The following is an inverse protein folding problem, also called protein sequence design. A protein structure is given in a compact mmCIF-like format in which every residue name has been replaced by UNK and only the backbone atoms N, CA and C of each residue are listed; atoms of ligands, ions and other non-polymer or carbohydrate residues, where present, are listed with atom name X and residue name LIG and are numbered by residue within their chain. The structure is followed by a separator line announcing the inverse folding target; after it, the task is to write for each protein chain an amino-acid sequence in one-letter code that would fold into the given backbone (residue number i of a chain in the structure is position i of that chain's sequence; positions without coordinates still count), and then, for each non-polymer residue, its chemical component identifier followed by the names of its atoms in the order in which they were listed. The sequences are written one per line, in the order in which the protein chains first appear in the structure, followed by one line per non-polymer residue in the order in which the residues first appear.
data_IF_131409011153
#
_entry.id   IF_131409011153
#
_cell.length_a   1.000
_cell.length_b   1.000
_cell.length_c   1.000
_cell.angle_alpha   90.00
_cell.angle_beta   90.00
_cell.angle_gamma   90.00
#
_symmetry.space_group_name_H-M   'P 1'
#
loop_
_entity.id
_entity.type
_entity.pdbx_description
1 polymer ?
#
# COMPACT_ATOMS: atom_id res chain seq x y z
N UNK A 1 -17.18 21.13 0.99
CA UNK A 1 -16.75 22.69 0.31
C UNK A 1 -14.96 22.86 0.74
N UNK A 2 -14.45 22.61 1.54
CA UNK A 2 -12.49 22.69 1.59
C UNK A 2 -12.23 21.48 0.68
N UNK A 3 -12.37 20.09 0.90
CA UNK A 3 -12.01 19.82 0.13
C UNK A 3 -12.25 19.45 -1.10
N UNK A 4 -13.19 19.60 -1.82
CA UNK A 4 -13.60 19.94 -3.25
C UNK A 4 -12.62 21.26 -3.70
N UNK A 5 -12.67 22.55 -2.97
CA UNK A 5 -11.95 23.75 -3.36
C UNK A 5 -10.22 22.90 -3.62
N UNK A 6 -10.07 22.20 -2.66
CA UNK A 6 -8.55 21.95 -2.78
C UNK A 6 -8.08 20.89 -3.50
N UNK A 7 -9.55 19.74 -4.03
CA UNK A 7 -9.37 18.92 -5.17
C UNK A 7 -9.22 19.69 -6.18
N UNK A 8 -9.90 20.34 -6.21
CA UNK A 8 -10.26 21.37 -7.86
C UNK A 8 -8.80 22.20 -8.06
N UNK A 9 -8.15 23.23 -7.38
CA UNK A 9 -6.96 23.57 -7.27
C UNK A 9 -5.81 22.66 -7.71
N UNK A 10 -5.70 21.52 -7.40
CA UNK A 10 -4.76 20.51 -6.93
C UNK A 10 -4.88 19.48 -8.44
N UNK A 11 -5.80 19.31 -9.02
CA UNK A 11 -6.02 18.56 -10.10
C UNK A 11 -7.03 18.00 -10.84
N UNK A 12 -8.79 18.31 -10.36
CA UNK A 12 -9.74 17.99 -10.98
C UNK A 12 -9.93 19.57 -12.24
N UNK A 13 -9.38 20.84 -12.04
CA UNK A 13 -8.96 21.77 -13.58
C UNK A 13 -9.14 20.96 -14.68
N UNK A 14 -8.10 19.81 -14.44
CA UNK A 14 -6.91 19.02 -15.51
C UNK A 14 -8.07 17.72 -15.70
N UNK A 15 -8.00 17.04 -14.75
CA UNK A 15 -8.59 15.84 -14.84
C UNK A 15 -9.91 15.82 -14.89
N UNK A 16 -10.91 16.31 -14.63
CA UNK A 16 -12.21 15.85 -15.00
C UNK A 16 -12.42 16.41 -16.43
N UNK A 17 -11.54 16.99 -17.40
CA UNK A 17 -11.92 16.93 -18.92
C UNK A 17 -11.38 15.98 -19.57
N UNK A 18 -11.11 15.01 -18.61
CA UNK A 18 -10.29 13.90 -19.43
C UNK A 18 -11.10 12.35 -18.28
N UNK A 19 -11.40 12.45 -17.36
CA UNK A 19 -11.64 11.45 -16.58
C UNK A 19 -12.97 10.63 -17.58
N UNK A 20 -13.82 10.91 -18.26
CA UNK A 20 -15.18 10.44 -18.61
C UNK A 20 -14.87 9.30 -19.69
N UNK A 21 -13.84 9.77 -19.97
CA UNK A 21 -12.75 9.15 -21.42
C UNK A 21 -12.17 7.85 -20.51
N UNK A 22 -11.46 8.08 -19.91
CA UNK A 22 -10.38 6.62 -19.17
C UNK A 22 -11.83 5.82 -18.27
N UNK A 23 -12.51 6.22 -17.76
CA UNK A 23 -13.50 5.61 -17.49
C UNK A 23 -14.45 4.43 -18.64
N UNK A 24 -14.22 4.76 -19.67
CA UNK A 24 -14.57 4.32 -20.46
C UNK A 24 -14.14 2.40 -21.43
N UNK A 25 -13.05 2.05 -19.70
CA UNK A 25 -12.65 0.81 -19.78
C UNK A 25 -12.47 -0.18 -21.23
N UNK A 26 -11.71 0.78 -22.13
CA UNK A 26 -11.22 -0.38 -22.80
C UNK A 26 -10.97 -1.70 -23.01
N UNK A 27 -10.23 -1.83 -22.03
CA UNK A 27 -9.97 -3.21 -21.47
C UNK A 27 -10.31 -3.62 -20.19
N UNK A 28 -10.62 -5.00 -20.25
CA UNK A 28 -11.01 -5.27 -19.06
C UNK A 28 -10.32 -6.37 -17.89
N UNK A 29 -8.84 -6.18 -18.30
CA UNK A 29 -7.67 -6.57 -17.05
C UNK A 29 -7.22 -5.56 -16.50
N UNK A 30 -7.46 -4.30 -16.84
CA UNK A 30 -7.14 -2.80 -16.17
C UNK A 30 -7.85 -2.13 -14.93
N UNK A 31 -7.17 -2.26 -13.62
CA UNK A 31 -7.65 -1.51 -13.19
C UNK A 31 -7.76 0.14 -12.65
N UNK A 32 -8.87 0.29 -13.00
CA UNK A 32 -9.73 1.71 -13.48
C UNK A 32 -9.51 2.70 -12.45
N UNK A 33 -8.99 2.37 -11.26
CA UNK A 33 -8.58 2.94 -9.42
C UNK A 33 -6.66 3.41 -10.28
N UNK A 34 -6.06 2.87 -10.89
CA UNK A 34 -4.58 2.74 -11.25
C UNK A 34 -4.35 3.75 -12.86
N UNK A 35 -5.22 3.83 -13.79
CA UNK A 35 -5.85 4.93 -14.37
C UNK A 35 -5.68 5.91 -14.54
N UNK A 36 -6.66 6.35 -13.00
CA UNK A 36 -7.59 7.33 -13.03
C UNK A 36 -5.83 7.65 -11.87
N UNK A 37 -5.43 7.07 -10.90
CA UNK A 37 -4.50 7.51 -9.89
C UNK A 37 -3.06 8.02 -11.03
N UNK A 38 -3.15 7.30 -12.04
CA UNK A 38 -1.43 7.84 -12.74
C UNK A 38 -1.97 8.93 -13.21
N UNK A 39 -2.90 9.75 -13.50
CA UNK A 39 -3.13 10.75 -14.06
C UNK A 39 -3.06 11.80 -13.45
N UNK A 40 -3.93 11.32 -12.52
CA UNK A 40 -3.72 12.52 -11.11
C UNK A 40 -2.60 12.30 -10.35
N UNK A 41 -1.80 11.69 -10.48
CA UNK A 41 -0.22 11.37 -9.97
C UNK A 41 0.44 12.78 -10.40
N UNK A 42 0.23 12.48 -12.38
CA UNK A 42 1.17 13.35 -12.74
C UNK A 42 1.01 14.51 -13.11
N UNK A 43 -0.83 15.08 -13.39
CA UNK A 43 -1.17 16.48 -12.50
C UNK A 43 -0.71 17.18 -11.66
N UNK A 44 -0.60 16.37 -10.23
CA UNK A 44 -0.50 17.43 -9.20
C UNK A 44 1.08 17.44 -9.15
N UNK A 45 1.98 16.58 -9.55
CA UNK A 45 3.06 16.19 -9.79
C UNK A 45 3.92 17.80 -10.90
N UNK A 46 3.20 18.09 -11.44
CA UNK A 46 2.96 19.06 -12.47
C UNK A 46 2.97 20.11 -12.20
N UNK A 47 1.57 20.62 -11.42
CA UNK A 47 1.41 21.50 -11.36
C UNK A 47 1.93 22.24 -9.79
N UNK A 48 2.69 21.42 -8.71
CA UNK A 48 3.50 21.80 -7.60
C UNK A 48 4.72 21.48 -8.19
N UNK A 49 5.72 21.24 -8.90
CA UNK A 49 6.76 21.33 -9.22
C UNK A 49 7.31 21.77 -10.21
N UNK A 50 6.25 21.87 -11.78
CA UNK A 50 6.63 22.18 -13.08
C UNK A 50 7.14 21.17 -14.05
N UNK A 51 6.67 20.69 -15.26
CA UNK A 51 6.99 19.79 -15.78
C UNK A 51 8.26 19.47 -16.35
N UNK A 52 8.58 20.42 -16.62
CA UNK A 52 10.41 20.41 -17.11
C UNK A 52 10.98 19.36 -15.75
N UNK A 53 11.02 20.21 -14.32
CA UNK A 53 11.54 19.10 -13.37
C UNK A 53 11.05 18.08 -13.31
N UNK A 54 9.72 17.82 -13.55
CA UNK A 54 9.11 16.47 -13.10
C UNK A 54 10.05 15.49 -14.44
N UNK A 55 10.55 15.55 -15.76
CA UNK A 55 11.38 15.28 -16.33
C UNK A 55 12.48 14.82 -16.31
N UNK A 56 12.77 16.27 -15.25
CA UNK A 56 14.46 16.35 -15.41
C UNK A 56 15.21 14.71 -13.65
N UNK A 57 13.90 14.99 -13.66
CA UNK A 57 13.90 14.21 -12.05
C UNK A 57 13.34 12.35 -12.47
N UNK A 58 12.69 12.40 -13.67
CA UNK A 58 12.37 11.19 -14.24
C UNK A 58 13.64 10.68 -14.91
N UNK A 59 14.51 11.11 -15.78
CA UNK A 59 15.88 10.86 -16.63
C UNK A 59 16.75 10.36 -15.47
N UNK A 60 16.77 11.49 -14.54
CA UNK A 60 18.25 11.33 -13.36
C UNK A 60 17.80 9.85 -12.51
N UNK A 61 16.25 9.61 -12.61
CA UNK A 61 15.75 8.48 -11.56
C UNK A 61 16.10 7.05 -12.76
N UNK A 62 15.74 7.21 -14.09
CA UNK A 62 15.86 6.50 -15.01
C UNK A 62 16.97 6.12 -15.53
N UNK A 63 17.87 6.91 -15.58
CA UNK A 63 19.30 6.60 -16.02
C UNK A 63 20.08 5.71 -15.22
N UNK A 64 19.98 5.69 -13.56
CA UNK A 64 20.24 5.37 -12.80
C UNK A 64 19.85 3.60 -12.17
N UNK A 65 18.96 3.10 -13.72
CA UNK A 65 18.37 1.61 -13.07
C UNK A 65 19.17 0.48 -12.76
N UNK A 66 18.50 0.26 -11.62
CA UNK A 66 19.64 -0.82 -10.17
C UNK A 66 19.85 0.04 -9.14
N UNK A 67 19.49 1.08 -8.89
CA UNK A 67 19.77 1.65 -7.13
C UNK A 67 18.41 1.88 -6.41
N UNK A 68 17.59 1.16 -6.81
CA UNK A 68 15.88 2.00 -5.94
C UNK A 68 16.32 2.41 -4.59
N UNK A 69 15.91 3.56 -4.38
CA UNK A 69 15.88 4.04 -3.17
C UNK A 69 17.75 4.08 -2.35
N UNK A 70 18.42 2.83 -2.52
CA UNK A 70 19.35 2.97 -1.55
C UNK A 70 21.02 3.75 -2.63
N UNK A 71 21.14 3.97 -4.05
CA UNK A 71 21.81 4.87 -4.17
C UNK A 71 21.40 5.88 -4.75
N UNK A 72 20.18 6.55 -4.79
CA UNK A 72 19.72 8.26 -4.85
C UNK A 72 19.47 8.75 -4.13
N UNK A 73 18.94 8.18 -2.49
CA UNK A 73 18.56 9.21 -1.58
C UNK A 73 18.93 9.15 -0.19
N UNK A 74 19.87 8.02 -0.01
CA UNK A 74 20.79 7.79 0.75
C UNK A 74 21.14 8.64 1.95
N UNK A 75 20.91 10.08 1.49
CA UNK A 75 21.29 11.45 2.47
C UNK A 75 20.11 11.98 2.54
N UNK A 76 19.17 11.98 2.09
CA UNK A 76 18.41 12.48 2.12
C UNK A 76 17.19 12.21 3.08
N UNK A 77 16.51 12.83 3.36
CA UNK A 77 15.21 12.70 4.12
C UNK A 77 13.87 12.57 2.89
N UNK A 78 13.67 11.03 3.51
CA UNK A 78 12.04 11.01 2.09
C UNK A 78 10.96 11.86 2.81
N UNK A 79 10.80 12.79 1.15
CA UNK A 79 9.30 13.68 1.33
C UNK A 79 8.39 12.86 0.67
N UNK A 80 7.32 12.19 1.06
CA UNK A 80 6.29 11.67 -0.08
C UNK A 80 5.23 12.84 -0.92
N UNK A 81 5.78 13.82 -0.19
CA UNK A 81 5.54 15.24 -1.44
C UNK A 81 6.08 15.69 -2.67
N UNK A 82 7.33 15.02 -2.82
CA UNK A 82 7.87 15.79 -4.27
C UNK A 82 7.63 14.51 -4.80
N UNK A 83 7.66 14.40 -6.13
CA UNK A 83 7.86 13.89 -7.51
C UNK A 83 8.70 12.86 -7.46
N UNK A 84 9.93 12.93 -7.14
CA UNK A 84 11.42 11.82 -7.48
C UNK A 84 11.41 10.63 -6.49
N UNK A 85 10.25 11.10 -5.02
CA UNK A 85 10.50 10.16 -3.79
C UNK A 85 9.45 8.96 -4.22
N UNK A 86 8.57 9.75 -4.80
CA UNK A 86 7.40 8.72 -5.15
C UNK A 86 7.74 7.95 -6.56
N UNK A 87 8.48 8.39 -7.26
CA UNK A 87 8.88 8.21 -8.77
C UNK A 87 9.66 7.18 -8.84
N UNK A 88 11.02 7.18 -7.88
CA UNK A 88 11.96 6.41 -7.32
C UNK A 88 11.00 4.70 -6.86
N UNK A 89 9.94 4.69 -6.87
CA UNK A 89 9.64 3.24 -6.06
C UNK A 89 9.33 2.49 -7.07
N UNK A 90 9.35 0.83 -6.66
CA UNK A 90 9.90 -0.68 -7.41
C UNK A 90 8.63 -0.23 -8.20
N UNK A 91 8.91 -1.01 -9.74
CA UNK A 91 7.97 -0.90 -10.72
C UNK A 91 7.90 -2.66 -11.34
N UNK A 92 8.31 -3.51 -10.19
CA UNK A 92 8.59 -4.77 -11.32
C UNK A 92 9.16 -4.88 -12.51
N UNK A 93 9.02 -3.97 -13.71
CA UNK A 93 9.01 -3.86 -14.61
C UNK A 93 10.16 -4.92 -15.32
N UNK A 94 10.92 -5.96 -14.54
CA UNK A 94 11.60 -7.33 -15.24
C UNK A 94 10.43 -7.88 -15.17
N UNK A 95 9.24 -8.11 -14.72
CA UNK A 95 8.16 -9.00 -14.77
C UNK A 95 6.97 -9.18 -14.92
N UNK A 96 6.80 -8.00 -15.77
CA UNK A 96 4.95 -7.76 -16.52
C UNK A 96 5.46 -8.05 -17.75
N UNK A 97 5.74 -8.78 -18.62
CA UNK A 97 5.52 -9.56 -19.47
C UNK A 97 4.27 -9.34 -20.45
N UNK A 98 3.04 -9.95 -19.70
CA UNK A 98 1.88 -10.05 -19.76
C UNK A 98 1.31 -8.55 -20.02
N UNK A 99 1.23 -7.61 -19.01
CA UNK A 99 0.58 -6.26 -19.10
C UNK A 99 1.44 -5.22 -19.76
N UNK A 100 2.53 -5.44 -21.18
CA UNK A 100 3.06 -4.06 -21.94
C UNK A 100 2.09 -3.46 -22.39
N UNK A 101 1.56 -4.16 -23.33
CA UNK A 101 0.42 -3.47 -24.48
C UNK A 101 -0.59 -2.87 -24.22
N UNK A 102 -1.13 -2.93 -22.86
CA UNK A 102 -2.20 -2.52 -22.24
C UNK A 102 -1.16 -1.16 -21.49
N UNK A 103 0.10 -1.41 -20.76
CA UNK A 103 0.16 -0.08 -19.98
C UNK A 103 0.99 1.55 -21.08
N UNK A 104 1.42 0.45 -22.37
CA UNK A 104 1.95 1.06 -23.23
C UNK A 104 0.54 1.97 -23.86
N UNK A 105 -0.53 0.95 -23.96
CA UNK A 105 -1.60 2.21 -24.76
C UNK A 105 -2.67 3.03 -23.97
N UNK A 106 -2.43 2.98 -22.37
CA UNK A 106 -2.45 3.65 -21.65
C UNK A 106 -1.84 4.78 -21.72
N UNK A 107 -0.83 4.94 -21.57
CA UNK A 107 0.41 5.92 -21.87
C UNK A 107 0.15 6.56 -22.81
N UNK A 108 0.26 6.28 -23.98
CA UNK A 108 -0.59 6.88 -25.33
C UNK A 108 -1.70 7.60 -25.24
N UNK A 109 -3.04 6.87 -24.61
CA UNK A 109 -4.00 7.63 -24.33
C UNK A 109 -3.63 9.07 -23.21
N UNK A 110 -3.24 9.00 -21.95
CA UNK A 110 -3.54 10.09 -21.35
C UNK A 110 -2.71 11.10 -21.67
N UNK A 111 -1.49 11.15 -22.49
CA UNK A 111 -0.75 12.08 -23.69
C UNK A 111 -1.83 12.16 -24.50
N UNK A 112 -2.83 11.62 -25.10
CA UNK A 112 -3.29 12.21 -26.20
C UNK A 112 -4.35 12.66 -25.68
N UNK A 113 -5.34 12.44 -24.84
CA UNK A 113 -5.94 13.18 -23.67
C UNK A 113 -5.38 14.67 -23.25
N UNK A 114 -4.77 14.46 -22.52
CA UNK A 114 -3.98 15.55 -22.26
C UNK A 114 -3.54 17.02 -23.39
N UNK A 115 -2.89 16.26 -23.93
CA UNK A 115 -2.99 17.38 -25.18
C UNK A 115 -4.01 17.67 -25.77
N UNK A 116 -4.97 17.01 -26.29
CA UNK A 116 -6.32 17.26 -26.95
C UNK A 116 -7.32 18.26 -26.38
N UNK A 117 -7.48 17.73 -24.47
CA UNK A 117 -8.57 18.20 -23.89
C UNK A 117 -8.12 19.01 -22.84
N UNK A 118 -6.86 19.01 -22.38
CA UNK A 118 -6.75 20.14 -21.08
C UNK A 118 -5.63 21.55 -21.67
N UNK A 119 -5.18 22.27 -20.51
CA UNK A 119 -4.05 23.15 -20.81
C UNK A 119 -3.04 22.66 -20.31
N UNK A 120 -2.24 21.39 -19.85
CA UNK A 120 -1.19 20.98 -19.05
C UNK A 120 -0.25 20.97 -19.85
N UNK A 121 -0.48 20.90 -21.28
CA UNK A 121 0.13 20.60 -22.36
C UNK A 121 0.45 21.76 -23.61
N UNK A 122 -0.38 23.13 -23.62
CA UNK A 122 -0.56 24.09 -24.37
C UNK A 122 0.90 24.24 -25.32
N UNK A 123 1.98 23.88 -24.51
CA UNK A 123 3.66 24.26 -24.90
C UNK A 123 3.83 23.47 -25.86
N UNK A 124 3.32 21.99 -26.23
CA UNK A 124 3.19 21.04 -26.74
C UNK A 124 2.89 20.71 -27.91
N UNK A 125 1.68 21.80 -28.52
CA UNK A 125 0.97 21.29 -29.13
C UNK A 125 0.54 22.49 -30.13
N UNK A 126 0.49 22.34 -31.25
CA UNK A 126 -0.56 23.40 -32.32
C UNK A 126 -1.68 22.55 -33.03
N UNK A 127 -2.93 23.56 -32.66
CA UNK A 127 -4.27 22.97 -33.19
C UNK A 127 -4.72 24.04 -34.58
N UNK A 128 -4.04 23.36 -35.78
CA UNK A 128 -4.96 24.11 -37.19
C UNK A 128 -5.75 23.12 -37.69
N UNK A 129 -6.69 24.06 -37.87
CA UNK A 129 -7.94 23.45 -38.87
C UNK A 129 -8.34 21.64 -38.23
N UNK A 130 -8.61 21.88 -36.84
CA UNK A 130 -8.66 20.88 -36.35
C UNK A 130 -7.84 19.74 -35.70
N UNK A 131 -6.83 19.29 -36.50
CA UNK A 131 -5.17 18.92 -36.37
C UNK A 131 -4.42 18.97 -35.49
N UNK A 132 -4.42 18.54 -34.54
CA UNK A 132 -3.27 18.27 -34.11
C UNK A 132 -1.69 18.21 -34.28
N UNK A 133 -1.07 19.11 -34.28
CA UNK A 133 1.01 19.00 -34.71
C UNK A 133 1.40 19.33 -33.27
N UNK A 134 2.09 18.54 -33.03
CA UNK A 134 3.32 18.19 -31.83
C UNK A 134 4.25 19.34 -31.64
N UNK A 135 4.58 19.66 -31.25
CA UNK A 135 5.99 20.94 -31.56
C UNK A 135 7.08 20.39 -31.12
N UNK A 136 7.10 19.38 -29.82
CA UNK A 136 8.22 19.10 -29.57
C UNK A 136 8.14 17.26 -29.30
N UNK A 137 7.94 16.75 -30.02
CA UNK A 137 7.95 14.96 -29.94
C UNK A 137 8.77 14.10 -29.04
N UNK A 138 9.99 14.54 -29.35
CA UNK A 138 11.15 14.16 -27.52
C UNK A 138 10.47 14.51 -26.38
N UNK A 139 10.14 15.73 -26.21
CA UNK A 139 10.07 15.44 -24.83
C UNK A 139 8.04 14.94 -24.45
N UNK A 140 7.49 15.04 -25.40
CA UNK A 140 5.80 14.56 -25.71
C UNK A 140 6.09 12.95 -24.96
N UNK A 141 7.29 12.15 -26.24
CA UNK A 141 7.80 10.95 -25.68
C UNK A 141 8.27 10.62 -24.22
N UNK A 142 9.19 11.56 -23.44
CA UNK A 142 9.60 11.31 -22.24
C UNK A 142 8.28 11.46 -21.27
N UNK A 143 6.99 12.24 -21.53
CA UNK A 143 6.44 12.33 -21.14
C UNK A 143 5.14 11.17 -21.05
N UNK A 144 4.98 10.49 -22.11
CA UNK A 144 4.83 9.18 -22.29
C UNK A 144 5.14 8.11 -21.54
N UNK A 145 6.75 7.80 -21.41
CA UNK A 145 7.45 7.26 -20.68
C UNK A 145 7.32 7.51 -19.27
N UNK A 146 7.26 8.10 -18.62
CA UNK A 146 7.40 8.72 -17.30
C UNK A 146 5.88 8.87 -17.03
N UNK A 147 4.19 8.83 -17.62
CA UNK A 147 3.14 8.52 -17.22
C UNK A 147 2.69 6.58 -17.43
N UNK A 148 3.56 5.89 -17.87
CA UNK A 148 4.28 4.68 -18.34
C UNK A 148 4.69 4.15 -16.93
N UNK A 149 5.48 4.58 -16.58
CA UNK A 149 6.35 4.59 -15.70
C UNK A 149 5.85 4.28 -14.46
N UNK A 150 5.10 5.65 -13.85
CA UNK A 150 4.04 5.88 -12.64
C UNK A 150 2.77 4.72 -12.91
N UNK A 151 2.14 4.59 -13.98
CA UNK A 151 1.09 3.63 -13.82
C UNK A 151 1.82 2.23 -13.43
N UNK A 152 2.89 1.66 -13.79
CA UNK A 152 4.10 0.49 -13.19
C UNK A 152 4.06 1.04 -11.56
N UNK A 153 4.44 2.03 -11.11
CA UNK A 153 4.67 2.36 -9.87
C UNK A 153 3.46 1.73 -9.25
N UNK A 154 2.49 2.44 -9.34
CA UNK A 154 1.23 2.72 -9.28
C UNK A 154 0.33 1.27 -9.28
N UNK A 155 0.54 0.30 -9.81
CA UNK A 155 0.40 -1.06 -10.27
C UNK A 155 0.61 -1.68 -9.26
N UNK A 156 1.69 -1.74 -8.24
CA UNK A 156 2.31 -2.17 -6.94
C UNK A 156 2.52 -1.92 -6.24
N UNK A 157 1.94 -0.26 -5.91
CA UNK A 157 1.90 -0.17 -4.66
C UNK A 157 0.98 0.76 -3.97
N UNK A 158 -0.02 0.75 -4.82
CA UNK A 158 -1.17 1.11 -4.23
C UNK A 158 -1.97 0.25 -3.18
N UNK A 159 -2.95 0.57 -2.11
CA UNK A 159 -3.22 -0.03 -1.26
C UNK A 159 -4.72 0.43 -1.70
N UNK A 160 -5.43 -1.13 -1.19
CA UNK A 160 -7.17 -0.45 -1.21
C UNK A 160 -7.63 -0.01 0.37
N UNK A 161 -7.90 1.13 -0.14
CA UNK A 161 -8.52 1.72 1.32
C UNK A 161 -9.93 1.26 1.38
N UNK A 162 -9.85 0.35 2.34
CA UNK A 162 -11.03 -0.09 2.89
C UNK A 162 -11.41 0.61 4.18
N UNK A 163 -13.15 0.84 4.85
CA UNK A 163 -13.75 1.06 6.16
C UNK A 163 -13.74 0.41 6.78
N UNK A 164 -13.80 0.49 8.41
CA UNK A 164 -13.84 -0.81 9.38
C UNK A 164 -14.50 -1.54 9.55
N UNK A 165 -15.68 -1.01 8.35
CA UNK A 165 -16.85 -2.35 8.74
C UNK A 165 -16.46 -3.36 7.60
N UNK A 166 -15.47 -3.66 7.14
CA UNK A 166 -15.67 -5.31 6.29
C UNK A 166 -15.27 -6.22 7.35
N UNK A 167 -16.43 -7.34 7.60
CA UNK A 167 -16.32 -8.40 8.31
C UNK A 167 -15.42 -9.32 7.50
N UNK A 168 -14.76 -8.65 6.27
CA UNK A 168 -14.09 -9.85 5.19
C UNK A 168 -12.85 -9.74 5.89
N UNK A 169 -12.79 -10.72 7.31
CA UNK A 169 -11.75 -10.80 8.24
C UNK A 169 -10.30 -10.83 7.53
N UNK A 170 -9.72 -10.63 6.44
CA UNK A 170 -8.57 -10.55 5.10
C UNK A 170 -8.61 -10.38 3.82
N UNK A 171 -7.43 -9.12 3.69
CA UNK A 171 -7.08 -9.25 2.55
C UNK A 171 -7.52 -10.05 1.46
N UNK A 172 -7.48 -11.09 1.33
CA UNK A 172 -6.67 -12.30 0.78
C UNK A 172 -8.32 -12.70 0.43
N UNK A 173 -9.10 -12.43 0.60
CA UNK A 173 -10.86 -13.01 0.84
C UNK A 173 -11.67 -11.84 0.30
N UNK A 174 -11.67 -10.86 0.42
CA UNK A 174 -12.29 -9.56 0.09
C UNK A 174 -12.09 -9.63 -1.64
N UNK A 175 -13.30 -9.93 -2.02
CA UNK A 175 -13.73 -10.55 -3.87
C UNK A 175 -14.36 -8.93 -4.26
N UNK A 176 -14.74 -8.37 -5.27
CA UNK A 176 -15.67 -7.19 -5.57
C UNK A 176 -16.57 -6.92 -5.37
N UNK A 177 -17.34 -8.25 -4.25
CA UNK A 177 -18.71 -8.05 -3.88
C UNK A 177 -18.56 -7.42 -2.35
N UNK A 178 -16.93 -7.09 -1.91
CA UNK A 178 -16.87 -6.73 -0.60
C UNK A 178 -17.25 -4.92 -0.48
N UNK A 179 -18.14 -4.91 0.13
CA UNK A 179 -18.86 -3.65 0.98
C UNK A 179 -18.04 -2.55 1.65
N UNK A 180 -16.68 -3.12 2.18
CA UNK A 180 -15.60 -2.37 2.95
C UNK A 180 -14.06 -1.78 1.92
N UNK A 181 -14.48 -2.04 0.82
CA UNK A 181 -14.09 -1.27 -0.53
C UNK A 181 -14.03 0.12 -0.46
N UNK A 182 -13.61 0.86 -0.09
CA UNK A 182 -14.01 2.58 -0.02
C UNK A 182 -13.64 2.81 -1.25
N UNK A 183 -12.28 2.68 -1.51
CA UNK A 183 -11.14 3.28 -2.77
C UNK A 183 -9.84 2.77 -3.06
N UNK A 184 -9.07 3.16 -3.36
CA UNK A 184 -7.42 3.01 -3.37
C UNK A 184 -6.75 4.31 -3.02
N UNK A 185 -5.32 4.41 -2.18
CA UNK A 185 -5.05 4.74 -1.67
C UNK A 185 -3.64 4.55 -1.47
N UNK A 186 -2.41 5.66 -2.65
CA UNK A 186 -1.07 5.47 -2.73
C UNK A 186 -0.60 6.42 -1.68
N UNK A 187 -0.08 5.55 -0.49
CA UNK A 187 0.70 5.99 0.34
C UNK A 187 2.46 5.70 0.03
N UNK A 188 2.94 6.49 -0.73
CA UNK A 188 4.08 5.80 -0.78
C UNK A 188 5.00 5.82 0.04
N UNK A 189 5.28 6.34 1.20
CA UNK A 189 6.03 5.95 2.84
C UNK A 189 5.68 4.69 3.03
N UNK A 190 4.23 3.95 2.84
CA UNK A 190 4.00 2.28 3.19
C UNK A 190 4.39 1.40 2.21
N UNK A 191 4.68 1.98 0.68
CA UNK A 191 5.16 1.41 0.07
C UNK A 191 6.82 0.99 0.21
N UNK A 192 7.69 1.69 0.86
CA UNK A 192 9.20 1.56 1.56
C UNK A 192 9.54 0.37 2.39
N UNK A 193 7.93 -0.44 2.99
CA UNK A 193 7.83 -1.41 3.91
C UNK A 193 7.84 -2.63 3.15
N UNK A 194 8.87 -3.50 3.60
CA UNK A 194 9.02 -5.04 2.57
C UNK A 194 7.97 -5.86 3.37
N UNK A 195 7.99 -7.11 3.04
CA UNK A 195 6.66 -8.12 3.57
C UNK A 195 7.76 -9.02 4.26
N UNK A 196 6.79 -9.25 5.05
CA UNK A 196 7.42 -10.70 5.98
C UNK A 196 6.15 -11.89 6.16
N UNK A 197 5.99 -13.07 5.83
CA UNK A 197 5.04 -13.70 6.73
C UNK A 197 5.05 -14.06 8.12
N UNK A 198 5.70 -13.57 8.49
CA UNK A 198 5.14 -13.33 10.09
C UNK A 198 5.24 -11.79 10.24
N UNK A 199 4.48 -10.67 9.99
CA UNK A 199 5.03 -9.27 10.52
C UNK A 199 4.89 -9.01 11.41
N UNK A 200 5.71 -7.77 11.56
CA UNK A 200 5.69 -7.34 13.23
C UNK A 200 5.57 -5.95 13.37
N UNK A 201 4.84 -5.65 12.32
CA UNK A 201 3.37 -4.22 12.34
C UNK A 201 2.04 -4.43 11.77
N UNK A 202 1.63 -3.54 11.67
CA UNK A 202 0.02 -3.72 11.25
C UNK A 202 0.24 -2.48 10.67
N UNK A 203 -1.33 -1.91 9.65
CA UNK A 203 -1.55 -0.91 9.53
C UNK A 203 -3.20 -0.85 9.23
N UNK A 204 -3.52 0.67 9.56
CA UNK A 204 -4.98 0.89 9.34
C UNK A 204 -4.86 2.37 8.78
N UNK A 205 -6.57 2.83 8.01
CA UNK A 205 -7.01 3.23 7.43
C UNK A 205 -7.40 4.53 8.34
N UNK A 206 -7.46 6.30 8.52
CA UNK A 206 -7.78 6.54 8.87
C UNK A 206 -8.73 7.85 8.80
N UNK A 207 -9.64 8.67 9.13
CA UNK A 207 -9.85 9.84 8.52
C UNK A 207 -9.31 11.02 7.70
N UNK A 208 -9.29 11.81 6.98
CA UNK A 208 -8.67 12.73 6.20
C UNK A 208 -7.49 11.59 5.35
N UNK A 209 -7.97 10.39 4.75
CA UNK A 209 -6.96 9.70 4.04
C UNK A 209 -5.11 9.39 4.17
N UNK A 210 -5.42 8.97 5.62
CA UNK A 210 -4.16 9.06 6.48
C UNK A 210 -4.04 7.54 6.68
N UNK A 211 -2.81 6.87 6.81
CA UNK A 211 -2.61 5.34 6.53
C UNK A 211 -1.61 5.39 7.74
N UNK A 212 -1.79 5.11 8.66
CA UNK A 212 -0.79 4.40 10.32
C UNK A 212 -0.72 3.13 10.32
N UNK A 213 1.00 3.01 10.84
CA UNK A 213 1.57 1.96 10.86
C UNK A 213 1.65 2.02 12.20
N UNK A 214 1.70 0.71 13.12
CA UNK A 214 1.79 0.83 14.31
C UNK A 214 2.82 -0.78 14.71
N UNK A 215 3.04 -0.93 15.45
CA UNK A 215 4.17 -2.86 16.04
C UNK A 215 3.02 -3.23 16.53
N UNK A 216 2.85 -5.06 16.47
CA UNK A 216 1.99 -5.73 16.68
C UNK A 216 2.81 -6.75 17.65
N UNK A 217 4.30 -6.45 17.33
CA UNK A 217 4.76 -7.59 18.65
C UNK A 217 6.45 -6.60 19.03
N UNK A 218 6.80 -6.74 20.66
CA UNK A 218 8.09 -6.53 20.44
C UNK A 218 8.92 -6.44 19.21
N UNK A 219 9.89 -4.80 18.87
CA UNK A 219 10.87 -4.76 17.66
C UNK A 219 11.86 -4.28 18.10
N UNK A 220 13.19 -4.94 17.92
CA UNK A 220 14.32 -4.59 18.61
C UNK A 220 15.28 -3.57 17.90
N UNK A 221 15.71 -2.60 18.42
CA UNK A 221 16.76 -1.80 17.90
C UNK A 221 17.33 -2.16 16.74
N UNK A 222 16.36 -1.78 15.58
CA UNK A 222 17.76 -2.20 14.07
C UNK A 222 16.59 -3.43 13.48
N UNK A 223 16.07 -3.58 14.02
CA UNK A 223 15.08 -4.85 13.41
C UNK A 223 14.15 -4.18 11.95
N UNK A 224 14.13 -4.71 11.40
CA UNK A 224 13.15 -3.98 9.85
C UNK A 224 12.04 -4.50 9.98
N UNK A 225 11.21 -3.06 10.18
CA UNK A 225 9.67 -3.38 10.12
C UNK A 225 9.60 -4.04 8.88
N UNK A 226 8.59 -4.75 8.98
CA UNK A 226 8.00 -5.66 7.81
C UNK A 226 6.28 -5.95 8.33
N UNK A 227 5.58 -5.75 6.92
CA UNK A 227 4.10 -5.74 7.01
C UNK A 227 3.50 -6.96 6.23
N UNK A 228 2.17 -7.64 5.68
CA UNK A 228 2.12 -8.69 4.86
C UNK A 228 1.74 -8.02 3.41
N UNK A 229 2.14 -8.53 2.43
CA UNK A 229 1.70 -8.34 1.10
C UNK A 229 0.49 -9.37 0.75
N UNK A 230 0.02 -10.14 1.96
CA UNK A 230 -0.90 -10.72 1.35
C UNK A 230 -1.00 -12.02 2.62
N UNK A 231 -1.28 -13.58 2.59
CA UNK A 231 -1.18 -14.33 3.65
C UNK A 231 0.04 -14.42 4.13
N UNK A 232 -0.16 -14.34 5.23
CA UNK A 232 0.53 -15.04 6.72
C UNK A 232 0.65 -16.51 7.17
N UNK A 233 1.94 -16.86 7.88
CA UNK A 233 1.58 -18.07 8.35
C UNK A 233 0.21 -18.38 8.85
N UNK A 234 -0.12 -17.80 9.87
CA UNK A 234 -1.93 -18.03 10.10
C UNK A 234 -2.52 -18.57 9.55
N UNK A 235 -2.48 -18.23 7.81
CA UNK A 235 -3.79 -18.83 6.86
C UNK A 235 -3.61 -19.86 6.23
N UNK A 236 -1.73 -19.63 5.29
CA UNK A 236 -1.43 -20.42 4.10
C UNK A 236 -0.11 -21.23 4.80
N UNK A 237 0.06 -22.36 4.15
CA UNK A 237 1.48 -22.88 3.91
C UNK A 237 2.49 -22.34 3.14
N UNK A 238 3.67 -22.88 3.52
CA UNK A 238 4.77 -22.04 2.80
C UNK A 238 4.54 -21.78 1.50
N UNK A 239 4.31 -22.95 0.59
CA UNK A 239 4.09 -23.22 -0.55
C UNK A 239 3.12 -22.02 -1.09
N UNK A 240 1.76 -22.16 -0.51
CA UNK A 240 0.73 -21.48 -1.05
C UNK A 240 1.16 -19.80 -0.64
N UNK A 241 1.89 -19.02 0.60
CA UNK A 241 2.35 -18.22 0.61
C UNK A 241 2.97 -17.41 -0.48
N UNK A 242 4.19 -18.92 -1.03
CA UNK A 242 5.33 -18.49 -2.33
C UNK A 242 4.36 -17.97 -3.15
N UNK A 243 3.91 -19.37 -3.66
CA UNK A 243 2.75 -18.80 -4.96
C UNK A 243 1.97 -17.74 -5.18
N UNK A 244 1.12 -17.00 -4.22
CA UNK A 244 0.71 -15.98 -3.67
C UNK A 244 1.62 -14.67 -4.04
N UNK A 245 3.09 -15.08 -3.47
CA UNK A 245 3.44 -13.43 -3.55
C UNK A 245 4.64 -13.72 -5.03
N UNK A 246 5.04 -15.37 -5.56
CA UNK A 246 5.31 -14.90 -6.92
C UNK A 246 4.24 -14.61 -7.91
N UNK A 247 3.25 -14.82 -8.00
CA UNK A 247 1.91 -14.19 -8.60
C UNK A 247 1.61 -12.93 -9.02
N UNK A 248 1.79 -12.54 -7.47
CA UNK A 248 1.29 -10.78 -7.45
C UNK A 248 2.10 -9.83 -7.08
N UNK A 249 3.84 -10.46 -7.05
CA UNK A 249 4.66 -9.14 -6.49
C UNK A 249 6.22 -9.75 -7.02
N UNK A 250 5.97 -11.27 -7.79
CA UNK A 250 7.05 -11.91 -8.21
C UNK A 250 8.50 -11.53 -7.29
N UNK A 251 8.45 -12.35 -6.36
CA UNK A 251 9.62 -12.34 -5.58
C UNK A 251 9.65 -13.58 -4.87
N UNK A 252 10.36 -14.27 -4.53
CA UNK A 252 10.47 -15.40 -3.38
C UNK A 252 10.68 -15.01 -2.00
N UNK A 253 9.78 -15.25 -0.99
CA UNK A 253 10.08 -14.70 0.10
C UNK A 253 11.00 -15.58 0.66
N UNK A 254 11.82 -14.55 1.63
CA UNK A 254 13.27 -15.21 2.20
C UNK A 254 12.88 -15.23 3.96
N UNK A 255 11.74 -14.25 3.90
CA UNK A 255 11.70 -14.44 5.65
C UNK A 255 11.99 -15.39 6.64
N UNK A 256 12.48 -15.55 8.05
CA UNK A 256 12.38 -15.88 8.64
C UNK A 256 11.76 -17.53 8.79
N UNK A 257 10.16 -17.49 8.36
CA UNK A 257 8.92 -18.03 8.73
C UNK A 257 9.08 -18.94 7.25
N UNK A 258 9.84 -18.34 6.20
CA UNK A 258 10.00 -19.04 5.33
C UNK A 258 11.13 -19.78 5.15
N UNK A 259 12.38 -19.30 5.68
CA UNK A 259 13.37 -20.52 5.81
C UNK A 259 13.31 -21.57 6.65
N UNK A 260 13.02 -21.47 7.75
CA UNK A 260 12.55 -22.66 8.76
C UNK A 260 11.29 -23.30 8.69
N UNK A 261 10.83 -22.84 7.51
CA UNK A 261 9.04 -23.42 7.27
C UNK A 261 8.20 -23.48 8.60
N UNK A 262 7.95 -22.54 9.09
CA UNK A 262 7.14 -22.16 10.34
C UNK A 262 5.84 -22.62 10.04
N UNK A 263 5.17 -23.16 10.75
CA UNK A 263 3.43 -23.40 10.70
C UNK A 263 3.31 -22.77 12.09
N UNK A 264 1.48 -22.92 12.40
CA UNK A 264 0.89 -22.67 13.49
C UNK A 264 0.79 -23.51 14.28
N UNK A 265 1.11 -24.92 14.18
CA UNK A 265 1.57 -26.15 15.21
C UNK A 265 2.09 -25.81 16.22
N UNK A 266 1.46 -26.40 17.22
CA UNK A 266 2.18 -25.79 18.67
C UNK A 266 2.01 -27.41 19.40
N UNK A 267 2.78 -27.93 19.96
CA UNK A 267 3.25 -29.00 20.88
C UNK A 267 2.49 -28.95 22.20
N UNK A 268 1.98 -30.13 22.81
CA UNK A 268 1.74 -30.09 24.42
C UNK A 268 2.27 -29.33 24.70
N UNK A 269 4.16 -29.57 25.34
CA UNK A 269 5.05 -29.58 25.94
C UNK A 269 4.65 -27.95 25.68
N UNK A 270 5.11 -27.04 24.58
CA UNK A 270 5.09 -25.68 24.39
C UNK A 270 3.72 -24.93 25.52
N UNK A 271 2.51 -25.45 25.09
CA UNK A 271 1.48 -25.35 25.71
C UNK A 271 1.32 -24.97 27.17
N UNK A 272 1.86 -26.29 27.85
CA UNK A 272 2.43 -26.73 29.17
C UNK A 272 3.31 -25.64 29.84
N UNK A 273 4.42 -25.45 28.95
CA UNK A 273 5.36 -24.91 29.14
C UNK A 273 4.79 -22.95 29.52
N UNK A 274 4.06 -22.72 28.37
CA UNK A 274 3.64 -21.31 28.23
C UNK A 274 2.32 -20.76 29.40
N UNK A 275 1.58 -22.03 29.78
CA UNK A 275 1.26 -22.02 30.98
C UNK A 275 1.46 -21.70 32.05
N UNK A 276 2.86 -22.33 32.16
CA UNK A 276 3.52 -22.15 33.62
C UNK A 276 4.64 -21.05 33.72
N UNK A 277 4.48 -20.17 32.75
CA UNK A 277 5.31 -18.38 32.70
C UNK A 277 4.22 -17.45 33.19
N UNK A 278 3.07 -17.94 33.70
CA UNK A 278 1.78 -17.06 34.36
C UNK A 278 1.88 -15.49 34.84
N UNK A 279 1.11 -15.09 33.94
CA UNK A 279 0.70 -13.79 33.87
C UNK A 279 -1.03 -13.77 34.01
N UNK A 280 -1.92 -14.01 35.32
CA UNK A 280 -2.37 -15.16 36.19
C UNK A 280 -2.57 -16.17 35.10
N UNK A 281 -2.69 -16.94 34.32
CA UNK A 281 -2.63 -17.77 33.06
C UNK A 281 -2.90 -17.39 31.75
N UNK A 282 -2.67 -16.13 32.19
CA UNK A 282 -2.66 -15.57 30.37
C UNK A 282 -3.83 -14.63 29.91
N UNK A 283 -4.61 -13.57 31.14
CA UNK A 283 -4.87 -13.71 32.28
C UNK A 283 -6.41 -14.70 32.09
N UNK A 284 -6.31 -15.50 32.52
CA UNK A 284 -7.45 -16.81 32.47
C UNK A 284 -8.18 -16.92 30.71
N UNK A 285 -7.66 -17.65 30.33
CA UNK A 285 -7.51 -18.54 29.01
C UNK A 285 -8.33 -17.20 27.71
N UNK A 286 -7.74 -16.10 27.45
CA UNK A 286 -7.87 -14.78 26.78
C UNK A 286 -9.61 -13.72 27.19
N UNK A 287 -9.71 -13.85 28.37
CA UNK A 287 -10.52 -12.68 29.22
C UNK A 287 -12.35 -13.97 28.27
N UNK A 288 -12.27 -15.01 28.32
CA UNK A 288 -13.11 -16.53 28.47
C UNK A 288 -14.09 -16.19 27.05
N UNK A 289 -13.10 -17.40 26.16
CA UNK A 289 -14.11 -18.08 24.91
C UNK A 289 -14.70 -16.92 23.70
N UNK A 290 -14.98 -15.95 23.70
CA UNK A 290 -15.47 -14.76 22.75
C UNK A 290 -14.07 -13.96 21.83
N UNK A 291 -14.93 -13.47 20.73
CA UNK A 291 -13.43 -12.63 19.40
C UNK A 291 -13.10 -11.93 20.14
N UNK A 292 -12.27 -11.45 20.31
CA UNK A 292 -11.32 -10.35 20.73
C UNK A 292 -12.14 -8.81 20.19
N UNK A 293 -13.18 -8.88 20.06
CA UNK A 293 -14.47 -7.79 20.05
C UNK A 293 -14.76 -7.44 21.36
N UNK A 294 -14.72 -8.56 21.97
CA UNK A 294 -15.49 -8.50 23.56
C UNK A 294 -15.13 -7.57 24.58
N UNK A 295 -13.62 -7.53 23.98
CA UNK A 295 -12.26 -7.28 25.25
C UNK A 295 -12.90 -5.51 25.65
N UNK A 296 -12.77 -4.99 26.74
CA UNK A 296 -12.53 -4.07 27.18
C UNK A 296 -11.26 -3.21 26.36
N UNK A 297 -11.21 -1.89 25.58
CA UNK A 297 -10.61 -0.97 25.04
C UNK A 297 -9.80 0.00 26.11
N UNK A 298 -9.40 -0.03 26.54
CA UNK A 298 -8.46 0.76 27.74
C UNK A 298 -7.21 1.04 27.88
N UNK A 299 -6.73 1.63 28.62
CA UNK A 299 -5.27 1.59 28.63
C UNK A 299 -4.60 0.47 29.94
N UNK A 300 -5.44 0.15 31.03
CA UNK A 300 -4.96 -0.79 31.48
C UNK A 300 -5.06 -2.04 31.08
N UNK A 301 -5.76 -2.54 29.91
CA UNK A 301 -6.12 -3.73 29.42
C UNK A 301 -4.70 -3.60 28.45
N UNK A 302 -4.54 -2.68 27.59
CA UNK A 302 -3.55 -2.50 26.53
C UNK A 302 -2.30 -2.60 27.24
N UNK A 303 -1.76 -2.36 28.51
CA UNK A 303 -0.37 -2.36 28.97
C UNK A 303 -0.33 -4.17 29.55
N UNK A 304 -1.57 -4.64 29.98
CA UNK A 304 -1.49 -6.04 30.52
C UNK A 304 -1.16 -7.02 28.74
N UNK A 305 -1.71 -6.34 27.61
CA UNK A 305 -1.60 -7.31 26.09
C UNK A 305 -0.34 -7.20 26.15
N UNK A 306 0.71 -5.38 26.07
CA UNK A 306 1.61 -5.60 25.90
C UNK A 306 2.82 -6.34 26.55
N UNK A 307 2.54 -6.50 27.98
CA UNK A 307 3.40 -7.36 29.19
C UNK A 307 3.26 -8.84 28.82
N UNK A 308 2.16 -9.38 28.28
CA UNK A 308 2.05 -10.93 27.43
C UNK A 308 2.68 -10.64 26.57
N UNK A 309 2.72 -9.89 25.36
CA UNK A 309 3.56 -10.20 23.93
C UNK A 309 4.77 -10.15 24.56
N UNK A 310 5.35 -9.33 25.45
CA UNK A 310 6.77 -9.41 25.85
C UNK A 310 6.77 -11.02 26.62
N UNK A 311 6.68 -11.15 27.18
CA UNK A 311 6.93 -12.57 28.18
C UNK A 311 6.76 -14.09 26.91
N UNK A 312 6.13 -13.46 25.99
CA UNK A 312 6.08 -14.71 24.84
C UNK A 312 7.16 -14.51 24.38
N UNK A 313 7.38 -13.34 23.95
CA UNK A 313 9.28 -13.42 23.18
C UNK A 313 10.06 -13.41 23.65
N UNK A 314 10.25 -13.18 25.69
CA UNK A 314 11.47 -13.25 25.80
C UNK A 314 11.29 -15.29 26.60
N UNK A 315 10.38 -15.95 26.12
CA UNK A 315 10.45 -17.38 26.99
C UNK A 315 10.56 -18.08 25.70
N UNK A 316 10.37 -18.29 24.70
CA UNK A 316 10.27 -19.25 23.41
C UNK A 316 10.76 -18.67 22.34
N UNK A 317 11.18 -19.15 20.93
CA UNK A 317 11.80 -19.01 19.93
C UNK A 317 10.78 -18.40 19.10
N UNK A 318 10.84 -17.58 18.10
CA UNK A 318 10.40 -16.50 17.23
C UNK A 318 9.01 -16.76 16.91
N UNK A 319 8.95 -18.05 16.38
CA UNK A 319 7.92 -19.14 16.11
C UNK A 319 6.81 -19.09 16.83
N UNK A 320 7.60 -19.92 18.02
CA UNK A 320 6.31 -20.09 18.92
C UNK A 320 5.85 -18.79 19.69
N UNK A 321 6.38 -17.63 20.27
CA UNK A 321 6.32 -16.83 20.32
C UNK A 321 5.37 -16.15 19.45
N UNK A 322 5.02 -15.96 18.48
CA UNK A 322 4.36 -15.82 17.10
C UNK A 322 3.08 -16.21 17.43
N UNK A 323 3.25 -17.32 17.76
CA UNK A 323 1.89 -18.07 17.26
C UNK A 323 1.33 -18.29 19.01
N UNK A 324 1.93 -18.21 19.88
CA UNK A 324 1.18 -17.55 21.16
C UNK A 324 0.77 -16.27 22.04
N UNK A 325 1.62 -15.89 20.65
CA UNK A 325 0.87 -13.90 20.93
C UNK A 325 -0.28 -13.28 19.64
N UNK A 326 -0.49 -13.92 18.51
CA UNK A 326 -1.69 -13.69 17.89
C UNK A 326 -2.71 -12.84 18.72
N UNK A 327 -3.15 -13.53 19.73
CA UNK A 327 -4.65 -13.07 20.57
C UNK A 327 -3.96 -11.38 21.08
N UNK A 328 -2.52 -11.11 21.73
CA UNK A 328 -2.13 -9.89 21.72
C UNK A 328 -2.26 -9.12 20.77
N UNK A 329 -1.35 -9.70 19.19
CA UNK A 329 -1.73 -8.71 18.15
C UNK A 329 -2.96 -8.10 17.73
N UNK A 330 -4.06 -9.38 17.94
CA UNK A 330 -5.48 -9.22 16.88
C UNK A 330 -6.05 -7.85 18.21
N UNK A 331 -5.64 -7.94 19.81
CA UNK A 331 -6.24 -7.13 20.65
C UNK A 331 -6.19 -5.52 20.41
N UNK A 332 -4.18 -5.49 19.86
CA UNK A 332 -3.42 -4.45 19.58
C UNK A 332 -3.76 -3.45 18.17
N UNK A 333 -4.34 -4.64 16.87
CA UNK A 333 -4.92 -4.11 16.07
C UNK A 333 -6.37 -3.31 16.28
N UNK A 334 -7.12 -4.14 16.86
CA UNK A 334 -8.62 -3.40 17.24
C UNK A 334 -8.54 -2.31 18.38
N UNK A 335 -8.06 -2.64 19.13
CA UNK A 335 -7.74 -1.23 19.90
C UNK A 335 -6.94 -0.37 19.28
N UNK A 336 -6.25 0.36 18.27
CA UNK A 336 -6.00 1.37 17.27
C UNK A 336 -7.10 1.60 16.60
N UNK A 337 -7.94 0.35 16.04
CA UNK A 337 -9.25 1.21 15.62
C UNK A 337 -10.13 1.49 16.39
N UNK A 338 -10.37 1.39 17.36
CA UNK A 338 -11.33 1.98 18.80
C UNK A 338 -10.65 2.89 19.14
N UNK A 339 -9.71 3.06 19.06
CA UNK A 339 -9.27 4.65 19.96
C UNK A 339 -8.82 5.79 18.78
N UNK A 340 -8.81 5.34 17.61
CA UNK A 340 -8.58 6.03 16.56
C UNK A 340 -9.39 6.05 15.52
N UNK A 341 -10.25 5.67 15.56
CA UNK A 341 -11.77 5.94 14.89
C UNK A 341 -12.17 6.60 15.35
N UNK A 342 -12.41 8.15 14.59
CA UNK A 342 -13.27 9.32 14.51
C UNK A 342 -14.45 8.38 13.84
N UNK A 343 -15.67 8.40 14.24
CA UNK A 343 -17.05 8.23 13.90
C UNK A 343 -17.16 8.87 12.24
N UNK A 344 -16.54 7.75 11.14
CA UNK A 344 -16.28 8.03 9.71
C UNK A 344 -17.76 7.84 8.96
N UNK A 345 -18.00 9.56 9.20
CA UNK A 345 -19.02 9.49 7.98
C UNK A 345 -18.65 9.88 6.83
N UNK A 346 -18.33 8.71 6.09
CA UNK A 346 -17.99 9.56 4.40
C UNK A 346 -19.70 10.38 3.84
N UNK A 347 -20.01 11.22 3.72
CA UNK A 347 -20.72 12.36 3.39
C UNK A 347 -21.89 11.50 2.18
N UNK A 348 -22.79 10.73 2.38
CA UNK A 348 -23.52 10.52 0.95
C UNK A 348 -23.55 11.38 -0.11
N UNK A 349 -22.75 12.38 0.24
CA UNK A 349 -23.14 13.38 -1.20
C UNK A 349 -21.91 14.25 -0.73
N UNK A 350 -21.00 14.34 -2.30
CA UNK A 350 -20.52 15.63 -2.41
C UNK A 350 -21.00 17.29 -1.94
#
# INVERSE_FOLDING_TARGET
EECKKKALEEYHDVECFILPFLLSKPFQFVDVDVIATTVRFFIRAVKSEGLQKVLTDSRLIDDKDGLHMEGLLSNEIYDNKKFKFCYNLLTHKEHTKQKIPAQEFYSCLFVNLLLKHTRLLDEYKIISNGDLRITNPTEVLEIKLTLCKITNILAVNIHTFQGSLCDCNYLSNCNDTCTGKRGQIFASCTSLINHSCHPNISRMFMPQRKVVVFTTCPVKKGEQLCDTYGPTIRYKNKIQRQQYLQNNYNFTCRCQACRENWSMELNKSDLTCFKKLDLKWYKNRYLKADSVQNWTYNEKTMQDVVKASELAYNSFNQNKAYVLSIPCRDYIEHAFYKFYEDDCHVPDKC
#
